data_IF_211731400485
#
_entry.id   IF_211731400485
#
_cell.length_a   1.000
_cell.length_b   1.000
_cell.length_c   1.000
_cell.angle_alpha   90.00
_cell.angle_beta   90.00
_cell.angle_gamma   90.00
#
_symmetry.space_group_name_H-M   'P 1'
#
loop_
_entity.id
_entity.type
_entity.pdbx_description
1 polymer ?
#
# COMPACT_ATOMS: atom_id res chain seq x y z
N UNK A 1 -42.36 -6.22 -12.13
CA UNK A 1 -40.47 -6.80 -11.79
C UNK A 1 -39.75 -5.68 -11.83
N UNK A 2 -39.54 -5.12 -13.02
CA UNK A 2 -38.38 -3.83 -12.94
C UNK A 2 -38.65 -2.62 -12.23
N UNK A 3 -39.72 -2.37 -11.55
CA UNK A 3 -39.95 -1.13 -10.59
C UNK A 3 -39.80 -1.43 -9.12
N UNK A 4 -40.15 -2.41 -8.83
CA UNK A 4 -39.83 -3.19 -7.49
C UNK A 4 -39.04 -2.93 -6.85
N UNK A 5 -37.60 -2.84 -7.36
CA UNK A 5 -36.12 -2.61 -6.83
C UNK A 5 -36.29 -0.89 -6.49
N UNK A 6 -36.72 -0.49 -7.52
CA UNK A 6 -36.67 1.14 -7.50
C UNK A 6 -37.57 1.82 -6.42
N UNK A 7 -38.63 0.99 -6.22
CA UNK A 7 -39.28 1.66 -5.39
C UNK A 7 -39.06 1.42 -3.62
N UNK A 8 -38.16 0.00 -3.35
CA UNK A 8 -37.46 -0.48 -2.10
C UNK A 8 -36.68 0.68 -2.25
N UNK A 9 -35.79 1.02 -2.52
CA UNK A 9 -34.29 2.31 -2.77
C UNK A 9 -35.12 3.23 -2.10
N UNK A 10 -36.12 3.75 -3.21
CA UNK A 10 -36.52 5.14 -2.97
C UNK A 10 -37.46 5.11 -1.25
N UNK A 11 -38.29 3.78 -0.68
CA UNK A 11 -38.76 4.11 0.34
C UNK A 11 -37.48 3.72 1.62
N UNK A 12 -36.61 3.49 1.07
CA UNK A 12 -35.40 3.28 2.04
C UNK A 12 -34.61 4.71 2.33
N UNK A 13 -34.38 5.45 1.24
CA UNK A 13 -34.11 6.91 1.18
C UNK A 13 -34.43 7.97 1.46
N UNK A 14 -35.77 7.49 1.67
CA UNK A 14 -37.09 8.53 2.65
C UNK A 14 -37.09 8.06 3.85
N UNK A 15 -36.31 7.33 4.25
CA UNK A 15 -35.84 6.79 5.98
C UNK A 15 -35.46 7.85 6.52
N UNK A 16 -35.24 9.06 7.57
CA UNK A 16 -34.28 9.49 8.77
C UNK A 16 -33.41 9.07 8.82
N UNK A 17 -33.35 7.81 8.93
CA UNK A 17 -32.41 6.83 9.42
C UNK A 17 -31.33 6.27 8.60
N UNK A 18 -31.74 6.44 7.14
CA UNK A 18 -30.87 5.80 5.99
C UNK A 18 -29.90 7.64 5.88
N UNK A 19 -30.43 8.43 6.04
CA UNK A 19 -29.65 9.68 6.19
C UNK A 19 -28.50 10.21 7.34
N UNK A 20 -29.04 9.58 8.40
CA UNK A 20 -27.92 9.69 9.57
C UNK A 20 -27.15 8.85 9.24
N UNK A 21 -27.21 7.35 8.86
CA UNK A 21 -26.24 6.21 8.22
C UNK A 21 -25.48 6.37 7.25
N UNK A 22 -25.66 7.86 6.26
CA UNK A 22 -24.83 7.82 5.11
C UNK A 22 -24.07 8.97 5.56
N UNK A 23 -24.72 9.81 6.76
CA UNK A 23 -23.56 10.86 7.15
C UNK A 23 -22.09 9.97 8.04
N UNK A 24 -22.46 8.93 8.84
CA UNK A 24 -21.68 8.08 9.34
C UNK A 24 -20.59 7.79 8.17
N UNK A 25 -21.53 6.96 7.07
CA UNK A 25 -20.54 6.22 5.87
C UNK A 25 -19.30 7.28 5.73
N UNK A 26 -19.96 8.60 5.00
CA UNK A 26 -19.37 9.71 5.00
C UNK A 26 -18.29 10.29 6.07
N UNK A 27 -18.39 10.39 7.01
CA UNK A 27 -17.31 10.27 7.90
C UNK A 27 -16.47 9.01 8.01
N UNK A 28 -16.67 7.87 8.03
CA UNK A 28 -15.88 6.47 8.01
C UNK A 28 -15.29 6.23 7.02
N UNK A 29 -15.63 6.18 5.66
CA UNK A 29 -15.37 5.32 4.58
C UNK A 29 -13.92 6.15 4.22
N UNK A 30 -13.51 7.80 4.86
CA UNK A 30 -12.37 8.19 4.31
C UNK A 30 -11.06 7.63 4.91
N UNK A 31 -11.51 6.61 6.18
CA UNK A 31 -10.23 6.19 6.88
C UNK A 31 -9.96 4.82 5.36
N UNK A 32 -10.67 4.11 5.12
CA UNK A 32 -10.70 3.16 3.94
C UNK A 32 -9.88 3.31 3.13
N UNK A 33 -10.20 4.99 1.88
CA UNK A 33 -10.16 5.06 1.03
C UNK A 33 -8.48 5.67 1.10
N UNK A 34 -8.26 6.26 2.13
CA UNK A 34 -6.97 6.28 2.15
C UNK A 34 -5.72 5.45 2.65
N UNK A 35 -6.10 4.27 3.15
CA UNK A 35 -5.30 2.92 2.72
C UNK A 35 -5.54 2.37 1.75
N UNK A 36 -6.67 2.40 0.81
CA UNK A 36 -6.23 2.08 -0.38
C UNK A 36 -6.08 2.75 -1.67
N UNK A 37 -5.37 4.20 -1.33
CA UNK A 37 -4.93 4.99 -2.56
C UNK A 37 -3.70 4.46 -1.74
N UNK A 38 -2.90 4.38 -0.35
CA UNK A 38 -1.61 4.03 -0.37
C UNK A 38 -1.22 2.65 -1.09
N UNK A 39 -2.17 1.52 -1.06
CA UNK A 39 -2.40 -0.12 -1.26
C UNK A 39 -1.88 0.51 -3.00
N UNK A 40 -2.75 1.39 -3.78
CA UNK A 40 -2.77 1.36 -5.36
C UNK A 40 -1.55 1.89 -5.41
N UNK A 41 -0.73 2.92 -4.64
CA UNK A 41 0.32 3.58 -5.56
C UNK A 41 1.28 2.81 -5.97
N UNK A 42 1.67 3.21 -7.35
CA UNK A 42 2.49 2.69 -8.53
C UNK A 42 4.58 2.81 -7.96
N UNK A 43 4.22 3.95 -6.83
CA UNK A 43 5.18 3.61 -5.92
C UNK A 43 5.77 3.18 -4.65
N UNK A 44 6.70 2.41 -4.25
CA UNK A 44 7.20 1.58 -3.48
C UNK A 44 6.18 2.47 -2.21
N UNK A 45 5.83 1.57 -1.36
CA UNK A 45 5.08 2.00 -0.40
C UNK A 45 5.49 0.98 1.06
N UNK A 46 6.19 0.46 0.87
CA UNK A 46 6.43 -0.96 1.66
C UNK A 46 6.99 -0.80 2.87
N UNK A 47 7.80 0.50 2.78
CA UNK A 47 8.21 1.66 4.21
C UNK A 47 7.32 1.79 4.72
N UNK A 48 5.63 2.32 4.48
CA UNK A 48 5.02 2.93 5.34
C UNK A 48 3.93 2.52 5.91
N UNK A 49 3.97 1.13 5.31
CA UNK A 49 2.58 0.41 5.17
C UNK A 49 2.11 -0.27 6.31
N UNK A 50 2.90 -0.19 7.53
CA UNK A 50 2.67 -0.53 8.93
C UNK A 50 2.45 0.29 9.56
N UNK A 51 2.80 1.52 9.15
CA UNK A 51 2.78 3.03 10.23
C UNK A 51 1.16 3.32 9.91
N UNK A 52 0.86 3.48 8.63
CA UNK A 52 -0.56 3.92 7.80
C UNK A 52 -1.47 2.43 8.45
N UNK A 53 -1.36 1.30 8.88
CA UNK A 53 -2.07 0.88 8.88
C UNK A 53 -2.70 0.76 10.44
N UNK A 54 -1.65 0.90 11.30
CA UNK A 54 -1.36 0.86 12.70
C UNK A 54 -2.27 2.04 13.10
N UNK A 55 -2.29 3.50 12.29
CA UNK A 55 -2.83 4.60 12.51
C UNK A 55 -4.19 4.67 12.11
N UNK A 56 -4.16 3.94 11.28
CA UNK A 56 -5.82 4.13 10.76
C UNK A 56 -6.55 2.87 11.58
N UNK A 57 -5.67 1.95 12.14
CA UNK A 57 -6.69 1.23 13.36
C UNK A 57 -6.36 1.73 14.62
N UNK A 58 -5.85 2.90 14.81
CA UNK A 58 -6.14 3.78 16.41
C UNK A 58 -7.26 4.61 15.94
N UNK A 59 -6.89 5.15 14.91
CA UNK A 59 -8.36 6.02 14.33
C UNK A 59 -9.40 5.32 14.65
N UNK A 60 -10.04 4.19 13.83
CA UNK A 60 -11.16 3.48 14.33
C UNK A 60 -10.92 3.29 15.87
N UNK A 61 -10.26 2.60 16.41
CA UNK A 61 -10.61 1.65 18.06
C UNK A 61 -10.57 3.09 18.39
N UNK A 62 -9.93 4.62 18.92
CA UNK A 62 -10.42 5.88 19.29
C UNK A 62 -11.78 6.36 19.52
N UNK A 63 -12.50 5.62 18.25
CA UNK A 63 -14.03 5.90 18.41
C UNK A 63 -14.94 5.63 19.35
N UNK A 64 -14.51 4.14 19.86
CA UNK A 64 -15.21 3.48 20.64
C UNK A 64 -14.91 2.60 22.10
N UNK A 65 -13.58 2.91 21.72
CA UNK A 65 -12.12 2.14 22.78
C UNK A 65 -12.06 2.99 23.94
N UNK A 66 -12.00 2.58 25.60
CA UNK A 66 -11.63 3.55 26.36
C UNK A 66 -10.59 3.86 26.42
N UNK A 67 -9.89 4.95 26.50
CA UNK A 67 -9.25 5.89 26.41
C UNK A 67 -8.11 5.15 27.26
N UNK A 68 -8.53 4.61 28.71
CA UNK A 68 -8.13 3.98 29.63
C UNK A 68 -6.63 2.94 29.12
N UNK A 69 -7.74 2.21 28.11
CA UNK A 69 -7.17 0.96 27.26
C UNK A 69 -6.46 1.14 26.01
N UNK A 70 -6.48 2.66 25.35
CA UNK A 70 -5.36 2.78 24.01
C UNK A 70 -4.15 3.20 24.63
N UNK A 71 -4.23 4.46 25.67
CA UNK A 71 -3.39 4.88 26.26
C UNK A 71 -1.79 3.75 27.37
N UNK A 72 -2.21 2.09 27.22
CA UNK A 72 -1.56 1.22 27.57
C UNK A 72 -1.27 0.46 27.17
N UNK A 73 -1.94 -0.03 26.29
CA UNK A 73 -2.11 -1.23 25.24
C UNK A 73 -1.34 -1.09 23.62
N UNK A 74 -0.79 -1.95 22.86
CA UNK A 74 -0.50 -1.22 21.26
C UNK A 74 -1.50 -2.19 21.05
N UNK A 75 -2.15 -1.66 19.72
CA UNK A 75 -3.42 -1.45 18.93
C UNK A 75 -3.32 -3.20 18.54
N UNK A 76 -2.44 -3.59 18.48
CA UNK A 76 -2.58 -5.08 18.56
C UNK A 76 -2.74 -5.92 19.57
N UNK A 77 -2.73 -5.59 20.23
CA UNK A 77 -3.09 -6.19 21.78
C UNK A 77 -4.16 -6.13 22.64
N UNK A 78 -5.49 -4.70 21.85
CA UNK A 78 -6.52 -4.66 22.12
C UNK A 78 -7.40 -5.62 21.69
N UNK A 79 -8.56 -6.00 22.76
CA UNK A 79 -9.31 -7.18 22.19
C UNK A 79 -10.78 -5.93 22.28
N UNK A 80 -10.55 -5.47 20.95
CA UNK A 80 -11.87 -4.72 20.32
C UNK A 80 -13.12 -5.49 20.32
N UNK A 81 -13.22 -6.82 20.13
CA UNK A 81 -14.27 -7.35 20.55
C UNK A 81 -14.94 -7.13 21.69
N UNK A 82 -14.03 -7.38 22.79
CA UNK A 82 -14.90 -7.23 24.05
C UNK A 82 -15.33 -6.12 24.62
N UNK A 83 -17.06 -6.23 24.96
CA UNK A 83 -17.49 -4.39 25.13
C UNK A 83 -16.78 -4.42 26.77
N UNK A 84 -16.32 -5.15 27.25
CA UNK A 84 -15.97 -4.53 28.66
C UNK A 84 -14.70 -3.23 28.45
N UNK A 85 -14.21 -3.43 27.06
CA UNK A 85 -13.34 -2.19 26.31
C UNK A 85 -13.71 -1.23 26.06
N UNK A 86 -15.01 -1.19 25.49
CA UNK A 86 -16.23 0.09 24.92
C UNK A 86 -16.40 1.10 25.85
N UNK A 87 -16.26 2.14 25.48
CA UNK A 87 -16.44 3.42 26.45
C UNK A 87 -18.40 3.65 26.33
N UNK A 88 -19.44 3.96 26.51
CA UNK A 88 -20.27 4.19 26.58
C UNK A 88 -20.82 4.74 25.49
N UNK A 89 -22.13 4.14 24.97
CA UNK A 89 -22.82 4.31 23.37
C UNK A 89 -23.14 5.69 23.01
N UNK A 90 -23.15 6.37 24.36
CA UNK A 90 -23.82 7.96 24.13
C UNK A 90 -22.43 8.58 23.96
N UNK A 91 -20.88 8.51 24.98
CA UNK A 91 -19.43 8.80 24.62
C UNK A 91 -18.90 8.68 23.19
N UNK A 92 -19.10 7.46 22.89
CA UNK A 92 -18.85 6.84 21.53
C UNK A 92 -18.75 8.17 20.35
N UNK A 93 -17.81 7.94 19.28
CA UNK A 93 -17.83 8.89 18.24
C UNK A 93 -18.09 8.30 17.20
N UNK A 94 -18.86 8.68 16.13
CA UNK A 94 -19.52 8.29 14.76
C UNK A 94 -19.38 9.30 13.97
N UNK A 95 -19.13 10.33 14.22
CA UNK A 95 -19.08 11.62 13.33
C UNK A 95 -19.80 12.85 13.59
N UNK A 96 -19.33 14.08 13.59
CA UNK A 96 -20.49 15.43 14.35
C UNK A 96 -21.62 15.24 14.43
N UNK A 97 -22.30 15.16 12.80
CA UNK A 97 -23.84 15.23 12.76
C UNK A 97 -24.34 14.12 13.65
N UNK A 98 -24.08 12.49 13.72
CA UNK A 98 -24.39 11.51 14.57
C UNK A 98 -24.63 12.35 16.16
N UNK A 99 -23.17 12.46 16.38
CA UNK A 99 -23.13 13.36 17.74
C UNK A 99 -23.60 13.92 18.47
N UNK A 100 -23.79 14.89 17.29
CA UNK A 100 -25.05 16.36 17.85
C UNK A 100 -26.28 15.82 17.55
N UNK A 101 -26.83 14.73 17.16
CA UNK A 101 -28.34 14.70 16.94
C UNK A 101 -28.68 14.19 18.15
N UNK A 102 -30.02 15.03 18.24
CA UNK A 102 -30.79 14.56 19.45
C UNK A 102 -30.83 13.53 19.66
N UNK A 103 -30.61 12.95 21.23
CA UNK A 103 -31.32 10.95 21.76
C UNK A 103 -32.64 10.57 21.12
N UNK A 104 -32.50 9.71 20.62
CA UNK A 104 -33.91 9.03 20.46
C UNK A 104 -33.36 7.28 20.56
N UNK A 105 -34.34 6.39 20.34
CA UNK A 105 -33.97 5.41 20.70
C UNK A 105 -33.49 4.81 19.04
N UNK A 106 -34.48 5.57 17.97
CA UNK A 106 -33.98 5.24 16.43
C UNK A 106 -32.25 5.74 16.59
N UNK A 107 -32.02 6.41 17.18
CA UNK A 107 -30.34 7.15 17.21
C UNK A 107 -29.33 6.22 17.73
N UNK A 108 -29.76 5.66 19.19
CA UNK A 108 -29.16 4.35 19.67
C UNK A 108 -28.88 3.35 18.92
N UNK A 109 -30.33 2.60 17.93
CA UNK A 109 -30.14 1.72 17.14
C UNK A 109 -29.16 2.34 15.95
N UNK A 110 -29.09 3.14 15.38
CA UNK A 110 -28.05 3.32 14.49
C UNK A 110 -26.51 3.12 15.12
N UNK A 111 -26.43 4.30 16.06
CA UNK A 111 -25.26 3.86 16.77
C UNK A 111 -24.58 2.63 16.92
N UNK A 112 -25.59 1.88 17.27
CA UNK A 112 -25.27 0.37 17.34
C UNK A 112 -24.58 -0.35 16.02
N UNK A 113 -25.10 -0.07 14.81
CA UNK A 113 -25.33 -0.68 13.62
C UNK A 113 -23.85 -0.03 13.19
N UNK A 114 -23.51 1.65 13.90
CA UNK A 114 -22.17 2.10 13.10
C UNK A 114 -21.11 1.86 14.01
N UNK A 115 -21.32 0.68 15.34
CA UNK A 115 -20.35 0.38 16.33
C UNK A 115 -20.08 -0.93 15.21
N UNK A 116 -20.95 -1.79 15.06
CA UNK A 116 -20.72 -2.99 14.48
C UNK A 116 -19.69 -2.97 12.81
N UNK A 117 -20.13 -1.70 12.71
CA UNK A 117 -19.08 -1.56 10.89
C UNK A 117 -17.69 -0.85 11.81
N UNK A 118 -17.25 -0.42 12.93
CA UNK A 118 -16.18 -0.50 13.31
C UNK A 118 -15.74 -1.71 13.75
N UNK A 119 -16.27 -2.58 14.19
CA UNK A 119 -15.45 -4.08 14.91
C UNK A 119 -15.27 -4.56 13.79
N UNK A 120 -16.17 -4.76 13.00
CA UNK A 120 -16.32 -5.76 11.41
C UNK A 120 -15.24 -5.35 10.68
N UNK A 121 -14.57 -4.05 10.23
CA UNK A 121 -13.96 -2.66 9.79
C UNK A 121 -12.47 -3.23 10.61
N UNK A 122 -12.09 -3.26 11.87
CA UNK A 122 -11.08 -3.74 12.59
C UNK A 122 -10.58 -5.22 11.79
N UNK A 123 -11.90 -6.06 11.72
CA UNK A 123 -11.48 -7.21 11.89
C UNK A 123 -10.89 -8.16 10.35
N UNK A 124 -11.46 -7.24 9.84
CA UNK A 124 -11.35 -7.26 8.14
C UNK A 124 -10.42 -6.95 7.72
N UNK A 125 -9.46 -5.80 8.27
CA UNK A 125 -8.05 -5.12 8.20
C UNK A 125 -7.04 -6.17 9.38
N UNK A 126 -7.26 -6.76 10.31
CA UNK A 126 -6.64 -7.60 11.09
C UNK A 126 -6.48 -8.70 10.36
N UNK A 127 -7.45 -9.24 9.84
CA UNK A 127 -7.35 -10.59 8.84
C UNK A 127 -6.64 -10.59 7.65
N UNK A 128 -5.90 -9.75 6.79
CA UNK A 128 -5.22 -9.19 5.78
C UNK A 128 -3.86 -9.16 6.24
N UNK A 129 -3.41 -7.96 7.17
CA UNK A 129 -2.51 -7.44 7.08
C UNK A 129 -2.09 -7.93 8.59
N UNK A 130 -0.52 -8.76 9.13
CA UNK A 130 0.06 -9.04 9.91
C UNK A 130 0.79 -7.96 10.52
N UNK A 131 0.35 -7.62 12.02
CA UNK A 131 0.68 -6.62 12.60
C UNK A 131 1.70 -6.55 14.17
N UNK A 132 1.24 -8.04 14.23
CA UNK A 132 1.94 -8.60 15.36
C UNK A 132 3.13 -9.48 14.95
N UNK A 133 4.44 -9.13 15.83
CA UNK A 133 5.25 -9.58 15.23
C UNK A 133 6.02 -9.64 13.86
N UNK A 134 5.85 -8.12 13.28
CA UNK A 134 5.67 -8.27 12.11
C UNK A 134 7.02 -7.51 11.27
N UNK A 135 7.91 -8.02 10.29
CA UNK A 135 8.68 -7.64 9.67
C UNK A 135 8.63 -6.18 9.35
N UNK A 136 7.10 -6.42 8.79
CA UNK A 136 6.93 -4.54 8.23
C UNK A 136 6.95 -3.39 9.28
N UNK A 137 7.04 -3.93 10.05
CA UNK A 137 7.51 -2.74 11.31
C UNK A 137 8.64 -2.26 11.30
N UNK A 138 9.61 -3.47 10.68
CA UNK A 138 11.06 -2.76 10.34
C UNK A 138 11.34 -2.05 9.42
N UNK A 139 10.66 -2.22 8.24
CA UNK A 139 11.01 -2.08 6.93
C UNK A 139 11.46 -0.39 6.41
N UNK A 140 10.44 0.74 7.86
CA UNK A 140 10.72 1.83 7.95
C UNK A 140 12.30 2.58 8.41
N UNK A 141 13.09 1.74 8.13
CA UNK A 141 14.73 2.28 8.14
C UNK A 141 15.13 2.56 6.63
N UNK A 142 14.21 2.09 5.76
CA UNK A 142 14.59 2.52 4.20
C UNK A 142 14.02 4.09 4.05
N UNK A 143 12.89 4.65 5.39
CA UNK A 143 12.91 6.04 5.13
C UNK A 143 13.67 7.40 5.30
N UNK A 144 13.63 7.90 4.44
CA UNK A 144 14.65 9.15 4.46
C UNK A 144 14.65 9.85 6.01
N UNK A 145 13.80 9.65 6.58
CA UNK A 145 13.43 10.70 7.69
C UNK A 145 14.14 9.74 8.87
N UNK A 146 13.76 8.11 8.74
CA UNK A 146 14.49 7.19 9.48
C UNK A 146 15.99 7.61 9.37
N UNK A 147 16.50 7.32 8.29
CA UNK A 147 17.59 7.25 7.66
C UNK A 147 18.62 8.80 8.40
N UNK A 148 18.17 9.82 7.94
CA UNK A 148 18.64 11.07 8.24
C UNK A 148 18.70 11.61 9.63
N UNK A 149 17.79 11.29 10.27
CA UNK A 149 17.37 11.19 12.12
C UNK A 149 18.23 9.76 12.51
N UNK A 150 18.99 9.14 11.81
CA UNK A 150 20.10 8.08 12.42
C UNK A 150 19.03 7.43 13.60
N UNK A 151 17.98 7.04 13.16
CA UNK A 151 17.06 5.82 14.42
C UNK A 151 17.14 4.75 14.85
N UNK A 152 17.35 4.19 13.57
CA UNK A 152 17.67 2.58 13.40
C UNK A 152 19.57 2.33 13.41
N UNK A 153 20.16 1.61 14.52
CA UNK A 153 21.26 1.45 14.52
C UNK A 153 21.89 0.51 13.45
N UNK A 154 20.68 -0.88 13.59
CA UNK A 154 21.88 -1.93 12.76
C UNK A 154 20.19 -2.41 11.88
N UNK A 155 20.71 -3.18 11.03
CA UNK A 155 19.60 -3.60 10.08
C UNK A 155 19.63 -4.99 9.93
N UNK A 156 20.87 -5.92 10.97
CA UNK A 156 20.89 -7.26 10.53
C UNK A 156 19.68 -8.10 10.68
N UNK A 157 18.51 -7.77 11.69
CA UNK A 157 17.22 -8.52 11.78
C UNK A 157 16.53 -8.48 10.34
N UNK A 158 16.74 -7.19 9.84
CA UNK A 158 15.90 -7.24 8.32
C UNK A 158 16.85 -8.19 7.10
N UNK A 159 18.06 -7.77 7.38
CA UNK A 159 18.82 -8.67 6.20
C UNK A 159 18.69 -10.11 6.14
N UNK A 160 18.70 -10.75 7.70
CA UNK A 160 18.66 -11.84 7.96
C UNK A 160 17.37 -12.68 7.62
N UNK A 161 16.05 -11.95 7.99
CA UNK A 161 14.59 -12.23 7.37
C UNK A 161 14.54 -12.67 5.87
N UNK A 162 15.40 -11.21 4.92
CA UNK A 162 15.66 -11.61 3.31
C UNK A 162 16.67 -11.67 3.15
N UNK A 163 17.39 -12.99 3.38
CA UNK A 163 18.18 -13.55 3.08
C UNK A 163 18.56 -13.74 1.97
N UNK A 164 16.87 -14.79 0.88
CA UNK A 164 16.82 -14.70 -0.48
C UNK A 164 17.08 -13.52 -1.00
N UNK A 165 16.88 -11.87 -0.47
CA UNK A 165 17.10 -10.60 -2.02
C UNK A 165 18.44 -9.98 -1.78
N UNK A 166 19.57 -11.02 -1.18
CA UNK A 166 21.26 -10.56 -1.12
C UNK A 166 22.00 -11.93 -1.33
N UNK A 167 23.17 -11.42 -2.35
CA UNK A 167 23.84 -12.68 -2.10
C UNK A 167 25.09 -12.46 -1.34
N UNK A 168 25.42 -11.08 -0.25
CA UNK A 168 26.22 -11.10 0.62
C UNK A 168 26.34 -10.91 1.71
N UNK A 169 27.18 -11.22 2.34
CA UNK A 169 27.32 -11.62 4.23
C UNK A 169 26.49 -10.51 4.70
N UNK A 170 25.73 -10.61 6.03
CA UNK A 170 24.61 -10.26 6.55
C UNK A 170 25.64 -9.23 7.66
N UNK A 171 27.07 -9.38 7.26
CA UNK A 171 27.99 -8.41 8.10
C UNK A 171 28.33 -7.31 7.31
N UNK A 172 28.48 -7.41 6.19
CA UNK A 172 28.96 -6.76 4.86
C UNK A 172 27.72 -5.53 4.72
N UNK A 173 26.63 -5.71 4.83
CA UNK A 173 25.37 -5.19 4.28
C UNK A 173 25.33 -4.24 5.40
N UNK A 174 24.97 -4.46 7.19
CA UNK A 174 24.71 -4.24 7.93
C UNK A 174 26.38 -3.10 8.52
N UNK A 175 27.22 -3.50 8.12
CA UNK A 175 28.35 -2.67 8.24
C UNK A 175 28.42 -1.32 7.10
N UNK A 176 27.92 -1.78 5.81
CA UNK A 176 27.48 -0.59 4.59
C UNK A 176 26.52 0.21 5.71
N UNK A 177 25.56 0.16 6.16
CA UNK A 177 24.57 0.72 6.89
C UNK A 177 24.96 1.23 8.19
N UNK A 178 25.70 1.28 8.77
CA UNK A 178 26.31 1.66 10.10
C UNK A 178 27.53 2.42 9.51
N UNK A 179 27.93 2.60 8.46
CA UNK A 179 28.86 3.44 7.57
C UNK A 179 28.32 4.92 6.96
N UNK A 180 27.02 4.50 6.28
CA UNK A 180 26.07 5.57 6.22
C UNK A 180 25.70 6.50 7.10
N UNK A 181 25.10 5.78 8.41
CA UNK A 181 24.98 6.37 9.16
C UNK A 181 25.89 7.71 10.15
N UNK A 182 26.93 7.42 9.26
CA UNK A 182 27.88 8.99 9.51
C UNK A 182 28.64 9.43 9.16
N UNK A 183 27.98 9.52 7.88
CA UNK A 183 28.21 10.40 6.45
C UNK A 183 27.76 12.06 6.99
N UNK A 184 28.05 13.26 6.39
CA UNK A 184 27.53 14.34 6.69
C UNK A 184 25.96 14.20 5.58
N UNK A 185 25.12 14.07 5.87
CA UNK A 185 24.17 13.82 4.46
C UNK A 185 24.07 15.19 4.02
N UNK A 186 24.26 16.56 4.13
CA UNK A 186 24.30 17.86 3.28
C UNK A 186 25.15 18.30 2.56
N UNK A 187 25.99 17.14 2.78
CA UNK A 187 27.53 16.83 1.49
C UNK A 187 26.86 16.39 0.08
N UNK A 188 25.68 15.51 0.48
CA UNK A 188 25.20 14.87 -0.93
C UNK A 188 24.07 15.13 -0.85
N UNK A 189 23.38 16.43 -0.43
CA UNK A 189 21.82 16.74 -0.76
C UNK A 189 20.49 15.42 -0.32
N UNK A 190 21.02 14.84 0.71
CA UNK A 190 20.09 14.11 1.30
C UNK A 190 19.23 14.42 2.10
N UNK A 191 17.82 14.53 1.49
CA UNK A 191 16.69 15.32 2.55
C UNK A 191 15.35 14.90 2.66
N UNK A 192 15.33 15.02 4.31
CA UNK A 192 13.89 14.10 4.77
C UNK A 192 12.79 14.44 3.90
N UNK A 193 12.62 15.14 3.01
CA UNK A 193 11.24 15.58 1.91
C UNK A 193 11.40 14.61 0.61
N UNK A 194 12.60 13.69 0.40
CA UNK A 194 12.99 12.95 -0.79
C UNK A 194 12.16 11.92 -1.13
N UNK A 195 11.69 11.72 -2.57
CA UNK A 195 10.93 10.59 -1.92
C UNK A 195 11.65 9.45 -2.11
N UNK A 196 11.01 7.78 -1.72
CA UNK A 196 12.02 7.06 -1.22
C UNK A 196 13.35 6.44 -2.42
N UNK A 197 12.59 6.82 -3.17
CA UNK A 197 13.53 5.92 -4.75
C UNK A 197 14.94 6.96 -4.85
N UNK A 198 14.43 8.26 -5.27
CA UNK A 198 15.09 9.07 -5.66
C UNK A 198 16.20 9.42 -4.21
N UNK A 199 15.62 9.30 -2.61
CA UNK A 199 16.84 9.37 -1.79
C UNK A 199 17.90 8.01 -2.04
N UNK A 200 17.59 7.23 -2.21
CA UNK A 200 18.58 5.96 -2.70
C UNK A 200 19.02 6.00 -3.68
N UNK A 201 18.81 6.53 -5.13
CA UNK A 201 19.46 7.42 -6.21
C UNK A 201 20.45 7.87 -5.09
N UNK A 202 20.39 8.98 -4.84
CA UNK A 202 21.19 9.72 -4.15
C UNK A 202 22.38 9.25 -3.23
N UNK A 203 21.52 8.32 -2.48
CA UNK A 203 22.87 7.55 -1.75
C UNK A 203 23.80 6.30 -2.46
N UNK A 204 23.04 6.04 -4.48
CA UNK A 204 23.51 5.09 -4.74
C UNK A 204 25.01 5.90 -5.38
N UNK A 205 24.84 6.75 -5.48
CA UNK A 205 26.40 7.77 -6.42
C UNK A 205 27.20 8.19 -5.28
N UNK A 206 27.01 7.93 -4.04
CA UNK A 206 28.06 8.33 -3.25
C UNK A 206 29.64 7.15 -3.60
N UNK A 207 30.67 8.11 -3.91
CA UNK A 207 31.65 6.99 -4.49
C UNK A 207 32.72 6.99 -3.35
N UNK A 208 33.93 5.85 -3.17
CA UNK A 208 35.16 5.87 -2.48
C UNK A 208 36.16 6.84 -3.40
N UNK A 209 37.42 7.01 -2.70
CA UNK A 209 38.21 7.86 -3.52
C UNK A 209 38.89 6.66 -4.42
N UNK A 210 38.67 5.69 -4.52
CA UNK A 210 38.91 4.70 -5.45
C UNK A 210 38.20 5.06 -6.56
N UNK A 211 37.10 5.30 -6.70
CA UNK A 211 35.85 5.94 -8.23
C UNK A 211 34.39 4.54 -7.42
N UNK A 212 34.82 3.40 -6.91
CA UNK A 212 33.87 2.43 -6.65
C UNK A 212 32.67 3.26 -5.79
N UNK A 213 31.78 2.32 -5.80
CA UNK A 213 30.59 2.82 -5.29
C UNK A 213 30.53 2.31 -3.45
N UNK A 214 30.48 3.09 -2.73
CA UNK A 214 31.00 3.61 -1.31
C UNK A 214 29.94 2.31 -0.55
N UNK A 215 28.04 1.71 -1.18
CA UNK A 215 27.35 1.90 -0.30
C UNK A 215 26.82 0.43 -1.63
N UNK A 216 26.96 -0.11 -2.24
CA UNK A 216 27.04 -1.28 -3.09
C UNK A 216 26.01 -2.33 -2.74
N UNK A 217 26.71 -2.67 -1.84
CA UNK A 217 25.82 -3.97 -1.11
C UNK A 217 24.46 -3.69 -0.27
N UNK A 218 24.67 -2.59 0.30
CA UNK A 218 23.36 -2.00 0.94
C UNK A 218 22.35 -1.36 -0.25
N UNK A 219 22.72 -0.99 -1.28
CA UNK A 219 21.81 -0.59 -2.12
C UNK A 219 20.97 -1.29 -3.17
N UNK A 220 21.92 -2.74 -3.16
CA UNK A 220 21.37 -3.83 -3.79
C UNK A 220 20.30 -4.25 -3.13
N UNK A 221 20.60 -4.67 -1.91
CA UNK A 221 19.70 -4.91 -0.59
C UNK A 221 18.17 -3.88 -0.57
N UNK A 222 18.78 -2.66 -0.63
CA UNK A 222 17.44 -2.05 -0.66
C UNK A 222 16.49 -1.81 -1.88
N UNK A 223 16.88 -1.87 -2.53
CA UNK A 223 16.49 -1.84 -4.10
C UNK A 223 15.72 -3.21 -4.28
N UNK A 224 16.11 -3.80 -3.89
CA UNK A 224 15.72 -5.48 -3.69
C UNK A 224 14.26 -5.15 -2.52
N UNK A 225 14.46 -4.82 -2.13
CA UNK A 225 13.06 -4.73 -0.74
C UNK A 225 11.98 -4.00 -1.27
N UNK A 226 12.87 -2.67 -2.41
CA UNK A 226 11.51 -1.29 -2.79
C UNK A 226 11.17 -2.36 -3.93
N UNK A 227 11.21 -3.14 -4.33
CA UNK A 227 10.67 -4.10 -5.86
C UNK A 227 9.46 -4.98 -4.96
N UNK A 228 10.11 -5.52 -3.80
CA UNK A 228 8.52 -6.14 -3.16
C UNK A 228 7.25 -5.59 -3.64
N UNK A 229 6.34 -6.03 -3.97
CA UNK A 229 5.11 -5.73 -3.89
C UNK A 229 4.13 -5.59 -3.18
N UNK A 230 3.89 -4.37 -2.62
CA UNK A 230 3.25 -4.11 -1.53
C UNK A 230 1.77 -4.07 -1.29
N UNK A 231 0.85 -4.42 -2.46
CA UNK A 231 -0.23 -4.56 -2.67
C UNK A 231 -0.12 -5.50 -4.24
N UNK A 232 -1.82 -6.04 -3.60
CA UNK A 232 -2.63 -6.73 -5.35
C UNK A 232 -2.71 -5.56 -6.23
N UNK A 233 -2.49 -4.50 -6.20
CA UNK A 233 -3.52 -3.61 -7.50
C UNK A 233 -2.28 -3.43 -8.47
N UNK A 234 -0.92 -3.78 -8.64
CA UNK A 234 -0.17 -4.16 -9.72
C UNK A 234 -0.34 -5.22 -10.56
N UNK A 235 -0.97 -6.48 -9.80
CA UNK A 235 -1.74 -7.38 -10.30
C UNK A 235 -3.19 -7.26 -10.91
N UNK A 236 -3.97 -6.03 -10.14
CA UNK A 236 -5.27 -6.18 -10.49
C UNK A 236 -5.45 -5.24 -12.07
N UNK A 237 -4.34 -4.57 -11.58
CA UNK A 237 -4.30 -3.61 -12.99
C UNK A 237 -4.20 -4.16 -14.25
N UNK A 238 -2.87 -5.48 -14.16
CA UNK A 238 -2.79 -6.40 -15.07
C UNK A 238 -4.06 -7.15 -15.77
N UNK A 239 -4.74 -7.54 -14.73
CA UNK A 239 -5.90 -7.95 -15.26
C UNK A 239 -7.01 -7.68 -15.57
N UNK A 240 -6.98 -6.64 -15.13
CA UNK A 240 -7.55 -5.24 -15.87
C UNK A 240 -7.45 -5.44 -17.46
N UNK A 241 -6.42 -5.02 -17.41
CA UNK A 241 -5.64 -5.31 -19.53
C UNK A 241 -6.11 -6.32 -19.69
N UNK A 242 -5.92 -7.44 -18.84
CA UNK A 242 -6.15 -8.94 -19.27
C UNK A 242 -7.67 -8.68 -20.15
N UNK A 243 -8.70 -8.14 -19.34
CA UNK A 243 -10.15 -8.15 -19.41
C UNK A 243 -10.02 -7.24 -21.09
N UNK A 244 -9.75 -6.11 -20.89
CA UNK A 244 -10.08 -5.36 -21.66
C UNK A 244 -9.76 -5.93 -23.68
N UNK A 245 -8.75 -6.92 -22.96
CA UNK A 245 -7.69 -7.46 -24.53
C UNK A 245 -8.41 -8.88 -24.71
N UNK A 246 -8.93 -9.74 -23.75
CA UNK A 246 -9.97 -10.84 -23.74
C UNK A 246 -11.41 -10.71 -23.68
N UNK A 247 -12.34 -9.87 -24.35
CA UNK A 247 -13.65 -9.89 -24.98
C UNK A 247 -14.22 -11.29 -25.41
N UNK A 248 -15.75 -10.75 -25.03
CA UNK A 248 -16.54 -11.81 -25.28
C UNK A 248 -16.30 -12.39 -26.84
N UNK A 249 -16.40 -11.41 -28.09
CA UNK A 249 -15.35 -11.83 -29.18
C UNK A 249 -14.35 -12.40 -29.49
N UNK A 250 -13.19 -11.74 -28.40
CA UNK A 250 -11.98 -11.90 -28.43
C UNK A 250 -11.15 -12.80 -27.31
N UNK A 251 -12.16 -13.81 -27.22
CA UNK A 251 -11.74 -14.46 -25.81
C UNK A 251 -10.62 -15.74 -25.80
N UNK A 252 -10.59 -15.99 -26.90
CA UNK A 252 -9.29 -17.09 -27.86
C UNK A 252 -7.66 -16.92 -28.11
N UNK A 253 -7.52 -15.49 -27.11
CA UNK A 253 -6.24 -15.17 -27.39
C UNK A 253 -5.32 -16.15 -26.62
N UNK A 254 -4.24 -16.53 -27.27
CA UNK A 254 -2.84 -17.81 -26.84
C UNK A 254 -1.87 -16.46 -26.27
N UNK A 255 -1.37 -17.10 -24.59
CA UNK A 255 -0.74 -16.47 -23.45
C UNK A 255 0.38 -15.64 -24.53
N UNK A 256 1.05 -16.30 -25.35
CA UNK A 256 2.00 -15.49 -25.84
C UNK A 256 1.59 -14.18 -26.32
N UNK A 257 0.47 -14.36 -27.26
CA UNK A 257 0.20 -13.05 -27.91
C UNK A 257 -0.53 -11.98 -26.89
N UNK A 258 -1.11 -12.49 -25.23
CA UNK A 258 -1.65 -12.06 -24.42
C UNK A 258 -0.23 -11.07 -23.84
N UNK A 259 0.60 -11.99 -23.64
CA UNK A 259 1.76 -11.23 -22.92
C UNK A 259 2.89 -9.92 -24.13
N UNK A 260 2.54 -10.63 -25.54
CA UNK A 260 3.28 -9.74 -26.30
C UNK A 260 2.59 -7.99 -26.30
N UNK A 261 0.65 -8.15 -26.72
CA UNK A 261 0.35 -7.03 -26.25
C UNK A 261 0.27 -6.06 -24.78
N UNK A 262 0.42 -7.50 -23.77
CA UNK A 262 0.41 -6.39 -22.44
C UNK A 262 1.86 -5.50 -22.37
N UNK A 263 3.14 -6.34 -22.75
CA UNK A 263 4.75 -6.17 -22.91
C UNK A 263 4.72 -4.86 -23.93
N UNK A 264 4.12 -4.65 -25.43
CA UNK A 264 4.02 -3.67 -26.10
C UNK A 264 3.47 -2.68 -25.60
N UNK A 265 2.27 -2.46 -25.00
CA UNK A 265 1.33 -1.37 -23.69
C UNK A 265 2.63 -0.90 -23.52
N UNK A 266 2.85 -1.39 -21.86
CA UNK A 266 4.14 -1.19 -21.12
C UNK A 266 5.24 -0.24 -21.93
N UNK A 267 5.93 -0.90 -22.91
CA UNK A 267 6.64 -0.11 -23.43
C UNK A 267 6.42 1.11 -23.94
N UNK A 268 5.00 0.84 -24.69
CA UNK A 268 4.62 2.07 -25.18
C UNK A 268 4.42 3.29 -23.90
N UNK A 269 3.52 3.23 -23.39
CA UNK A 269 3.57 3.61 -21.82
C UNK A 269 5.04 4.66 -21.44
N UNK A 270 5.38 3.88 -21.01
CA UNK A 270 7.41 4.05 -20.68
C UNK A 270 7.97 5.58 -21.61
N UNK A 271 7.27 4.99 -23.14
CA UNK A 271 7.93 5.96 -23.67
C UNK A 271 7.48 7.82 -24.10
N UNK A 272 6.07 7.65 -22.78
CA UNK A 272 5.73 9.01 -23.17
C UNK A 272 4.12 9.01 -24.16
N UNK A 273 3.40 7.70 -24.38
CA UNK A 273 2.25 7.36 -25.50
C UNK A 273 2.98 7.00 -26.74
N UNK A 274 1.77 6.84 -27.30
CA UNK A 274 1.76 6.51 -28.91
C UNK A 274 2.22 7.51 -29.72
N UNK A 275 2.03 8.59 -29.36
CA UNK A 275 2.96 9.47 -30.57
C UNK A 275 3.98 9.85 -30.23
N UNK A 276 4.72 9.73 -29.17
CA UNK A 276 6.08 9.95 -28.88
C UNK A 276 7.02 8.63 -28.02
N UNK A 277 6.11 7.35 -28.65
CA UNK A 277 7.11 6.32 -28.94
C UNK A 277 8.13 6.18 -30.27
N UNK A 278 9.54 6.40 -30.02
CA UNK A 278 10.56 6.21 -30.44
C UNK A 278 11.00 4.93 -31.27
N UNK A 279 10.36 4.10 -32.31
CA UNK A 279 10.64 2.79 -33.03
C UNK A 279 11.94 2.69 -33.21
N UNK A 280 13.07 2.12 -32.79
CA UNK A 280 14.42 2.00 -32.93
C UNK A 280 14.74 0.90 -33.75
N UNK A 281 15.81 1.41 -34.22
CA UNK A 281 16.09 0.16 -35.74
C UNK A 281 16.06 -1.13 -35.64
N UNK A 282 16.76 -1.71 -34.26
CA UNK A 282 16.58 -3.13 -33.96
C UNK A 282 14.80 -3.35 -34.00
N UNK A 283 13.85 -2.91 -33.41
CA UNK A 283 12.78 -3.20 -33.74
C UNK A 283 11.81 -3.51 -35.35
N UNK A 284 12.58 -2.31 -35.85
CA UNK A 284 12.52 -2.65 -37.27
C UNK A 284 13.07 -3.69 -37.96
N UNK A 285 14.40 -4.17 -37.76
CA UNK A 285 14.85 -5.23 -38.10
C UNK A 285 14.21 -6.57 -37.95
N UNK A 286 13.34 -6.48 -37.13
CA UNK A 286 12.64 -7.69 -36.44
C UNK A 286 11.19 -7.91 -36.73
N UNK A 287 11.10 -6.79 -37.88
CA UNK A 287 9.65 -6.72 -38.57
C UNK A 287 10.04 -7.39 -40.17
N UNK A 288 10.60 -8.50 -39.85
CA UNK A 288 10.89 -9.48 -40.75
C UNK A 288 9.95 -10.97 -40.80
N UNK A 289 9.83 -11.52 -42.53
CA UNK A 289 8.92 -12.57 -42.38
C UNK A 289 9.60 -14.17 -41.51
N UNK A 290 11.04 -13.85 -41.30
CA UNK A 290 11.54 -15.23 -40.68
C UNK A 290 11.26 -14.76 -39.18
N UNK A 291 11.33 -13.84 -38.77
CA UNK A 291 10.87 -13.59 -36.87
C UNK A 291 9.60 -13.18 -37.06
N UNK A 292 8.76 -13.13 -37.74
CA UNK A 292 7.11 -12.95 -37.66
C UNK A 292 6.11 -14.46 -38.08
N UNK A 293 6.89 -15.14 -38.30
CA UNK A 293 6.25 -16.11 -39.29
C UNK A 293 7.16 -17.52 -38.47
N UNK A 294 8.01 -17.52 -37.73
CA UNK A 294 8.43 -18.96 -37.51
C UNK A 294 7.81 -19.64 -37.39
N UNK A 295 7.69 -20.46 -38.62
CA UNK A 295 7.49 -22.17 -38.79
C UNK A 295 7.36 -22.55 -37.75
N UNK A 296 7.10 -23.17 -37.32
CA UNK A 296 6.73 -24.53 -35.87
C UNK A 296 7.05 -25.49 -36.77
N UNK A 297 8.35 -26.09 -36.61
CA UNK A 297 8.66 -27.44 -36.99
C UNK A 297 7.57 -28.13 -36.62
N UNK A 298 6.88 -29.18 -36.89
CA UNK A 298 5.52 -29.80 -36.42
C UNK A 298 6.29 -30.92 -35.98
#
# INVERSE_FOLDING_TARGET
KKDQAAFSILHLLQQPETKLYLEFLAYALPFFNKLNTLMQSEQPQIHTIYKEVSNTIKTIMECFIKDSIMSKLNVYEIDFQNPRNFQNIEEMYFGAVINSSANSETLLQIKKQCLQFYIESLKQILSRFPLKDSIFSKLDFMDPETVVNRKVKSIADVVSHFSNLHSHSLQDIDSQWRMLRNINFDDFNLCIGDDIVSFWRKVSKIKLGTGEQKFGKLIAFVFNLLSLPHSSANVERCFSQINLNKTNMRNRLISSTLEGILLTKSLVSEGGQCDKFEINKEMCKKMNSTDLYKNKEN
#
